data_IF_172316323849
#
_entry.id   IF_172316323849
#
_cell.length_a   1.000
_cell.length_b   1.000
_cell.length_c   1.000
_cell.angle_alpha   90.00
_cell.angle_beta   90.00
_cell.angle_gamma   90.00
#
_symmetry.space_group_name_H-M   'P 1'
#
loop_
_entity.id
_entity.type
_entity.pdbx_description
1 polymer ?
#
# COMPACT_ATOMS: atom_id res chain seq x y z
N UNK A 1 4.22 12.86 8.07
CA UNK A 1 2.69 12.29 7.70
C UNK A 1 2.89 10.32 8.23
N UNK A 2 1.83 10.23 9.40
CA UNK A 2 2.49 8.94 10.02
C UNK A 2 1.35 8.55 9.21
N UNK A 3 0.66 6.79 9.59
CA UNK A 3 -0.46 5.99 9.23
C UNK A 3 -1.67 6.43 8.77
N UNK A 4 -1.61 7.09 10.26
CA UNK A 4 -3.27 7.64 10.64
C UNK A 4 -3.45 8.64 9.41
N UNK A 5 -2.76 9.59 9.53
CA UNK A 5 -2.75 10.76 8.40
C UNK A 5 -2.87 10.27 7.39
N UNK A 6 -1.79 9.40 6.56
CA UNK A 6 -2.15 8.73 5.40
C UNK A 6 -3.35 7.92 4.94
N UNK A 7 -4.42 7.47 6.17
CA UNK A 7 -5.70 6.83 5.94
C UNK A 7 -6.15 7.89 6.14
N UNK A 8 -6.13 8.79 6.62
CA UNK A 8 -7.54 10.08 6.82
C UNK A 8 -7.46 10.77 5.13
N UNK A 9 -6.31 10.65 4.57
CA UNK A 9 -5.92 11.54 3.11
C UNK A 9 -6.41 10.27 2.10
N UNK A 10 -6.25 9.04 2.27
CA UNK A 10 -6.86 7.78 1.60
C UNK A 10 -8.66 8.14 1.36
N UNK A 11 -9.06 8.09 2.44
CA UNK A 11 -10.59 8.12 2.87
C UNK A 11 -11.03 9.40 2.28
N UNK A 12 -10.29 10.67 2.59
CA UNK A 12 -11.06 11.43 2.17
C UNK A 12 -11.25 11.99 0.27
N UNK A 13 -10.07 11.43 -0.79
CA UNK A 13 -9.97 11.15 -1.79
C UNK A 13 -10.47 9.90 -2.20
N UNK A 14 -11.72 9.39 -1.82
CA UNK A 14 -12.38 8.24 -2.63
C UNK A 14 -11.13 6.88 -2.66
N UNK A 15 -9.96 6.90 -2.40
CA UNK A 15 -8.76 6.07 -2.67
C UNK A 15 -8.85 5.08 -1.68
N UNK A 16 -10.01 4.23 -1.09
CA UNK A 16 -9.92 3.08 -0.54
C UNK A 16 -9.88 2.00 -1.36
N UNK A 17 -10.90 2.12 -2.81
CA UNK A 17 -11.45 1.24 -3.81
C UNK A 17 -9.54 1.15 -4.50
N UNK A 18 -8.88 1.61 -4.06
CA UNK A 18 -7.34 2.02 -5.15
C UNK A 18 -6.20 0.97 -4.13
N UNK A 19 -6.16 -0.45 -4.86
CA UNK A 19 -5.46 -1.39 -4.60
C UNK A 19 -3.73 -0.79 -3.77
N UNK A 20 -3.22 0.04 -4.45
CA UNK A 20 -1.74 0.27 -4.22
C UNK A 20 -1.83 1.01 -3.53
N UNK A 21 -3.09 2.14 -2.85
CA UNK A 21 -3.20 3.09 -1.83
C UNK A 21 -3.07 2.35 -0.76
N UNK A 22 -3.69 1.34 -0.33
CA UNK A 22 -4.04 0.28 0.68
C UNK A 22 -2.43 -0.18 0.80
N UNK A 23 -1.59 -1.25 0.10
CA UNK A 23 -0.12 -1.28 -0.30
C UNK A 23 0.56 -0.33 0.68
N UNK A 24 0.74 0.80 0.08
CA UNK A 24 1.09 2.33 0.73
C UNK A 24 1.09 2.06 2.38
N UNK A 25 0.15 1.91 2.59
CA UNK A 25 -0.54 2.40 3.72
C UNK A 25 0.14 1.15 4.63
N UNK A 26 -0.22 -0.02 4.38
CA UNK A 26 0.51 -1.40 4.96
C UNK A 26 1.68 -0.99 5.11
N UNK A 27 2.68 -0.60 3.95
CA UNK A 27 3.90 -0.25 4.08
C UNK A 27 4.40 0.93 5.06
N UNK A 28 3.54 1.77 5.57
CA UNK A 28 3.58 2.97 5.91
C UNK A 28 3.74 2.87 7.43
N UNK A 29 2.55 1.76 7.44
CA UNK A 29 2.03 1.03 9.21
C UNK A 29 3.85 -0.25 9.19
N UNK A 30 4.26 -0.71 8.55
CA UNK A 30 5.38 -1.54 8.79
C UNK A 30 6.35 -0.48 8.83
N UNK A 31 6.83 0.03 8.12
CA UNK A 31 7.62 1.30 8.52
C UNK A 31 7.75 1.96 9.89
N UNK A 32 6.50 2.05 10.86
CA UNK A 32 6.35 3.46 11.67
C UNK A 32 6.75 1.73 13.18
N UNK A 33 6.51 0.59 12.98
CA UNK A 33 7.27 -0.06 13.99
C UNK A 33 8.37 -1.19 13.42
N UNK A 34 9.02 -0.60 12.91
CA UNK A 34 10.18 -0.96 12.48
C UNK A 34 11.51 -1.34 13.89
N UNK A 35 11.47 -0.59 14.25
CA UNK A 35 12.04 -1.06 15.87
C UNK A 35 11.90 -1.88 17.11
N UNK A 36 10.04 -2.24 16.48
CA UNK A 36 9.88 -2.97 17.42
C UNK A 36 9.55 -3.98 16.87
N UNK A 37 10.29 -4.66 15.67
CA UNK A 37 9.81 -5.65 14.71
C UNK A 37 10.98 -6.43 14.65
N UNK A 38 11.15 -7.94 14.87
CA UNK A 38 12.20 -8.69 14.66
C UNK A 38 12.77 -8.27 13.25
N UNK A 39 13.88 -8.05 12.75
CA UNK A 39 14.27 -8.13 11.66
C UNK A 39 14.37 -8.91 10.33
N UNK A 40 13.95 -10.21 10.40
CA UNK A 40 13.56 -11.53 9.69
C UNK A 40 11.72 -11.47 9.33
N UNK A 41 10.76 -10.75 10.78
CA UNK A 41 9.65 -10.78 10.18
C UNK A 41 9.96 -9.55 9.87
N UNK A 42 10.19 -8.30 10.05
CA UNK A 42 9.86 -6.97 9.18
C UNK A 42 10.71 -7.20 7.67
N UNK A 43 11.18 -8.11 7.50
CA UNK A 43 11.94 -9.03 5.99
C UNK A 43 11.07 -9.53 5.31
N UNK A 44 10.52 -10.22 6.02
CA UNK A 44 9.78 -11.30 5.17
C UNK A 44 8.10 -10.34 4.88
N UNK A 45 7.42 -9.72 5.50
CA UNK A 45 6.43 -8.75 5.62
C UNK A 45 7.10 -7.47 4.34
N UNK A 46 7.69 -7.01 4.52
CA UNK A 46 8.38 -6.41 3.10
C UNK A 46 8.23 -7.00 1.76
N UNK A 47 9.24 -8.16 1.74
CA UNK A 47 8.75 -8.93 0.91
C UNK A 47 7.43 -9.24 0.20
N UNK A 48 6.70 -9.72 1.16
CA UNK A 48 4.91 -9.76 0.94
C UNK A 48 4.12 -8.72 0.49
N UNK A 49 4.75 -7.49 0.86
CA UNK A 49 3.89 -6.40 0.38
C UNK A 49 4.89 -6.17 -0.44
N UNK A 50 6.11 -6.12 -0.94
CA UNK A 50 6.57 -6.32 -2.65
C UNK A 50 5.96 -7.07 -3.82
N UNK A 51 5.20 -8.62 -3.24
CA UNK A 51 4.97 -9.14 -4.32
C UNK A 51 3.19 -8.65 -4.62
N UNK A 52 2.97 -8.27 -3.38
CA UNK A 52 1.42 -7.55 -3.61
C UNK A 52 1.48 -6.59 -4.63
N UNK A 53 2.47 -5.60 -4.49
CA UNK A 53 2.50 -4.71 -5.34
C UNK A 53 3.08 -4.82 -7.00
N UNK A 54 3.93 -5.98 -6.69
CA UNK A 54 3.97 -6.41 -8.33
C UNK A 54 2.53 -7.01 -9.09
N UNK A 55 1.94 -8.22 -7.87
CA UNK A 55 1.08 -8.51 -8.62
C UNK A 55 -0.13 -7.38 -9.22
N UNK A 56 0.05 -6.25 -8.43
CA UNK A 56 -1.09 -4.95 -9.02
C UNK A 56 -0.29 -4.80 -10.98
N UNK A 57 0.87 -5.02 -10.86
CA UNK A 57 1.09 -4.27 -12.48
C UNK A 57 0.41 -5.02 -13.22
N UNK A 58 -0.19 -6.57 -13.38
CA UNK A 58 -0.66 -7.11 -13.92
C UNK A 58 -2.37 -7.14 -13.70
N UNK A 59 -2.90 -6.63 -12.84
CA UNK A 59 -4.29 -6.35 -12.58
C UNK A 59 -4.92 -4.89 -13.40
N UNK A 60 -3.59 -4.40 -13.66
CA UNK A 60 -4.09 -2.93 -14.28
C UNK A 60 -4.27 -2.60 -15.58
N UNK A 61 -3.93 -3.58 -16.47
CA UNK A 61 -4.22 -3.92 -18.03
C UNK A 61 -5.31 -4.30 -18.41
N UNK A 62 -6.32 -3.28 -18.47
CA UNK A 62 -7.35 -3.37 -19.06
C UNK A 62 -8.53 -2.60 -18.17
N UNK A 63 -8.11 -2.16 -17.05
CA UNK A 63 -8.91 -1.16 -15.92
C UNK A 63 -8.20 0.31 -16.11
N UNK A 64 -7.37 0.47 -16.80
CA UNK A 64 -6.48 2.41 -17.01
C UNK A 64 -7.49 3.01 -16.72
N UNK A 65 -8.25 3.00 -17.84
CA UNK A 65 -9.26 4.05 -18.10
C UNK A 65 -10.36 4.42 -17.31
N UNK A 66 -10.84 3.18 -16.71
CA UNK A 66 -11.31 3.68 -15.16
C UNK A 66 -10.03 4.35 -14.19
N UNK A 67 -9.49 3.93 -13.82
CA UNK A 67 -7.99 4.15 -12.96
C UNK A 67 -7.45 4.93 -12.92
N UNK A 68 -7.04 5.78 -14.11
CA UNK A 68 -6.29 6.73 -14.37
C UNK A 68 -6.99 8.16 -15.42
N UNK A 69 -7.90 7.65 -16.41
CA UNK A 69 -8.69 9.10 -16.58
C UNK A 69 -10.05 9.67 -15.77
N UNK A 70 -9.60 10.84 -15.28
CA UNK A 70 -11.01 11.60 -14.82
C UNK A 70 -12.02 12.00 -15.27
#
# INVERSE_FOLDING_TARGET
>A
MDSRELAQFIEARDGISKPWLLVLLRLKKLEERKDTTPPELYMEELQALHKELMGLGEWWVGNEDELFNP
#
